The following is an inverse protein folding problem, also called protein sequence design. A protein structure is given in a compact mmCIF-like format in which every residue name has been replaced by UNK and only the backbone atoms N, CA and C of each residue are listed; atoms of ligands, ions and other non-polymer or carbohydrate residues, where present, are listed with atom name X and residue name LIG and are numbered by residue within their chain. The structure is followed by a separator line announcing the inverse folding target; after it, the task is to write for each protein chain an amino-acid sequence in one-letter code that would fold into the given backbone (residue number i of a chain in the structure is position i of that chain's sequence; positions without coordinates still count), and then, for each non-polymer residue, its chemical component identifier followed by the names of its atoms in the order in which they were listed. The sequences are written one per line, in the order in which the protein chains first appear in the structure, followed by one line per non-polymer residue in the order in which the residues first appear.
data_IF_851041442536
#
_entry.id   IF_851041442536
#
_cell.length_a   1.000
_cell.length_b   1.000
_cell.length_c   1.000
_cell.angle_alpha   90.00
_cell.angle_beta   90.00
_cell.angle_gamma   90.00
#
_symmetry.space_group_name_H-M   'P 1'
#
loop_
_entity.id
_entity.type
_entity.pdbx_description
1 polymer ?
#
# COMPACT_ATOMS: atom_id res chain seq x y z
N UNK A 1 7.00 8.03 17.03
CA UNK A 1 7.13 9.37 17.31
C UNK A 1 5.87 9.74 15.93
N UNK A 2 5.02 10.57 16.26
CA UNK A 2 4.10 11.44 15.06
C UNK A 2 5.25 11.94 14.10
N UNK A 3 4.63 11.58 12.81
CA UNK A 3 5.86 11.88 11.29
C UNK A 3 5.80 13.69 11.65
N UNK A 4 6.93 14.11 11.32
CA UNK A 4 7.12 15.67 11.26
C UNK A 4 6.33 16.25 10.48
N UNK A 5 5.08 16.91 9.89
CA UNK A 5 4.27 17.39 8.55
C UNK A 5 4.61 18.30 7.78
N UNK A 6 5.72 18.90 8.29
CA UNK A 6 6.90 19.65 7.48
C UNK A 6 7.72 19.32 6.97
N UNK A 7 8.41 17.78 7.97
CA UNK A 7 9.45 16.88 7.45
C UNK A 7 9.90 16.34 6.26
N UNK A 8 11.08 16.69 5.07
CA UNK A 8 10.86 16.26 3.98
C UNK A 8 10.89 14.39 3.51
N UNK A 9 11.10 14.02 5.01
CA UNK A 9 10.85 12.11 4.93
C UNK A 9 10.22 11.61 4.34
N UNK A 10 10.17 10.64 3.39
CA UNK A 10 9.38 10.39 2.41
C UNK A 10 8.72 9.13 3.44
N UNK A 11 7.87 8.79 4.59
CA UNK A 11 7.28 7.68 5.12
C UNK A 11 5.92 7.24 3.87
N UNK A 12 5.76 5.96 4.25
CA UNK A 12 4.83 5.09 3.93
C UNK A 12 4.03 4.17 5.07
N UNK A 13 2.96 3.62 5.05
CA UNK A 13 2.25 2.72 5.76
C UNK A 13 1.64 1.33 5.27
N UNK A 14 1.49 0.55 6.19
CA UNK A 14 0.40 -0.52 5.52
C UNK A 14 -0.05 -1.18 6.67
N UNK A 15 -1.00 -1.48 6.98
CA UNK A 15 -1.96 -2.52 7.47
C UNK A 15 -1.86 -3.79 7.47
N UNK A 16 -1.54 -4.89 8.25
CA UNK A 16 -2.00 -6.21 8.12
C UNK A 16 -2.18 -7.13 8.86
N UNK A 17 -3.14 -8.21 8.95
CA UNK A 17 -3.00 -9.14 9.80
C UNK A 17 -2.14 -9.63 10.77
N UNK A 18 -1.83 -9.84 12.15
CA UNK A 18 -0.72 -9.37 12.73
C UNK A 18 -0.10 -10.64 12.68
N UNK A 19 -0.34 -11.89 12.53
CA UNK A 19 0.50 -12.52 12.02
C UNK A 19 1.27 -12.41 10.17
N UNK A 20 1.33 -11.38 10.27
CA UNK A 20 2.02 -11.53 8.54
C UNK A 20 3.11 -10.05 9.27
N UNK A 21 2.87 -9.31 10.50
CA UNK A 21 3.61 -8.18 10.45
C UNK A 21 4.64 -8.58 10.49
N UNK A 22 5.42 -9.58 10.58
CA UNK A 22 6.67 -10.04 10.43
C UNK A 22 7.53 -9.82 9.49
N UNK A 23 6.82 -10.21 8.12
CA UNK A 23 7.00 -10.31 6.55
C UNK A 23 6.79 -9.50 6.53
N UNK A 24 6.60 -8.48 6.37
CA UNK A 24 5.48 -6.82 5.76
C UNK A 24 6.26 -6.51 4.39
N UNK A 25 7.56 -7.02 4.67
CA UNK A 25 8.18 -6.15 3.69
C UNK A 25 8.37 -7.57 2.38
N UNK A 26 8.17 -8.55 2.46
CA UNK A 26 8.54 -9.49 1.16
C UNK A 26 7.56 -9.74 0.32
N UNK A 27 5.91 -8.92 0.40
CA UNK A 27 5.07 -8.84 -0.70
C UNK A 27 4.52 -10.53 -0.93
N UNK A 28 4.52 -11.51 -0.12
CA UNK A 28 3.98 -12.50 -0.26
C UNK A 28 2.52 -12.79 -0.60
N UNK A 29 1.60 -12.24 -0.28
CA UNK A 29 0.21 -11.64 -0.63
C UNK A 29 -0.06 -11.77 -2.06
N UNK A 30 0.45 -10.51 -2.44
CA UNK A 30 0.37 -9.81 -3.73
C UNK A 30 0.97 -10.84 -4.61
N UNK A 31 2.38 -11.01 -4.44
CA UNK A 31 2.75 -12.65 -5.27
C UNK A 31 2.04 -13.49 -5.59
N UNK A 32 1.42 -14.35 -4.36
CA UNK A 32 0.03 -15.33 -4.83
C UNK A 32 -1.07 -15.23 -5.75
N UNK A 33 -1.64 -13.76 -5.14
CA UNK A 33 -3.17 -13.99 -5.49
C UNK A 33 -2.41 -12.56 -7.05
N UNK A 34 -1.35 -11.67 -7.00
CA UNK A 34 -1.48 -10.68 -7.80
C UNK A 34 -2.32 -9.42 -6.88
N UNK A 35 -2.28 -8.45 -7.78
CA UNK A 35 -2.71 -7.42 -7.38
C UNK A 35 -2.98 -6.20 -8.17
N UNK A 36 -3.84 -5.45 -8.13
CA UNK A 36 -3.85 -4.30 -9.53
C UNK A 36 -2.91 -3.75 -10.17
N UNK A 37 -1.75 -3.32 -9.35
CA UNK A 37 -0.42 -2.97 -10.18
C UNK A 37 0.75 -4.70 -10.38
N UNK A 38 0.42 -5.48 -10.11
CA UNK A 38 1.09 -6.47 -10.09
C UNK A 38 0.65 -8.11 -10.83
N UNK A 39 0.92 -8.38 -11.68
CA UNK A 39 0.41 -9.88 -12.13
C UNK A 39 0.44 -10.98 -10.78
N UNK A 40 0.15 -11.85 -11.18
CA UNK A 40 0.28 -13.51 -9.92
C UNK A 40 1.60 -13.72 -10.37
N UNK A 41 2.29 -13.99 -9.24
CA UNK A 41 3.82 -14.65 -9.57
C UNK A 41 4.54 -13.67 -8.96
N UNK A 42 4.27 -12.21 -9.00
CA UNK A 42 5.60 -10.84 -8.43
C UNK A 42 5.13 -10.72 -7.31
N UNK A 43 6.22 -10.51 -6.41
CA UNK A 43 6.23 -9.80 -4.96
C UNK A 43 5.87 -8.44 -4.87
N UNK A 44 5.21 -7.73 -4.61
CA UNK A 44 4.86 -6.52 -4.41
C UNK A 44 4.39 -6.04 -3.02
N UNK A 45 5.06 -5.27 -2.16
CA UNK A 45 4.29 -4.52 -1.14
C UNK A 45 3.34 -3.50 -1.41
N UNK A 46 2.37 -3.42 -1.13
CA UNK A 46 1.42 -2.58 -0.74
C UNK A 46 1.14 -1.28 0.37
N UNK A 47 1.53 -0.28 0.28
CA UNK A 47 1.33 1.02 1.04
C UNK A 47 0.86 2.03 0.62
N UNK A 48 0.77 2.86 1.58
CA UNK A 48 0.46 4.60 1.39
C UNK A 48 1.13 5.38 2.10
N UNK A 49 1.28 6.51 1.19
CA UNK A 49 1.99 7.65 1.63
C UNK A 49 1.54 8.13 3.25
N UNK A 50 0.20 7.90 3.57
CA UNK A 50 -0.75 8.46 5.02
C UNK A 50 -1.34 6.78 5.33
N UNK A 51 -1.31 6.72 7.03
CA UNK A 51 -2.29 5.97 7.67
C UNK A 51 -3.61 5.68 7.07
N UNK A 52 -4.25 6.77 7.36
CA UNK A 52 -5.59 6.92 7.02
C UNK A 52 -6.15 6.18 5.68
N UNK A 53 -5.26 6.68 4.86
CA UNK A 53 -5.38 5.49 3.03
C UNK A 53 -5.09 4.19 3.26
N UNK A 54 -3.72 4.12 4.07
CA UNK A 54 -3.51 2.54 4.59
C UNK A 54 -5.15 1.52 4.67
N UNK A 55 -5.57 2.32 5.84
CA UNK A 55 -6.28 1.54 6.77
C UNK A 55 -7.49 1.36 5.72
N UNK A 56 -8.06 2.70 4.96
CA UNK A 56 -9.40 2.48 3.83
C UNK A 56 -9.06 1.74 2.83
N UNK A 57 -8.00 1.19 2.98
CA UNK A 57 -7.87 0.45 1.34
C UNK A 57 -8.04 -1.32 2.57
N UNK A 58 -7.70 -1.46 3.25
CA UNK A 58 -7.92 -2.82 4.06
C UNK A 58 -9.52 -2.71 4.24
N UNK A 59 -10.40 -1.64 4.81
CA UNK A 59 -11.03 -1.54 5.07
C UNK A 59 -12.34 -1.94 3.75
N UNK A 60 -12.16 -1.38 2.65
CA UNK A 60 -12.67 -1.31 1.06
C UNK A 60 -12.77 -3.07 0.85
N UNK A 61 -11.79 -3.45 0.88
CA UNK A 61 -11.21 -4.75 0.44
C UNK A 61 -11.79 -6.03 1.07
N UNK A 62 -11.35 -5.57 2.63
CA UNK A 62 -11.95 -6.87 3.48
C UNK A 62 -13.17 -6.95 4.25
N UNK A 63 -13.70 -5.52 4.58
CA UNK A 63 -14.75 -5.18 5.22
C UNK A 63 -14.39 -4.86 6.62
N UNK A 64 -15.03 -4.18 7.45
CA UNK A 64 -14.91 -3.19 8.65
C UNK A 64 -15.03 -4.50 9.92
N UNK A 65 -15.87 -5.84 9.62
CA UNK A 65 -15.80 -7.01 10.51
C UNK A 65 -14.39 -7.01 10.20
N UNK A 66 -13.95 -7.36 9.91
CA UNK A 66 -12.45 -8.13 9.32
C UNK A 66 -11.12 -7.35 9.96
N UNK A 67 -11.28 -6.24 10.02
CA UNK A 67 -10.63 -5.33 10.92
C UNK A 67 -10.89 -5.03 12.21
N UNK A 68 -12.19 -5.58 12.71
CA UNK A 68 -12.88 -5.33 14.06
C UNK A 68 -12.49 -7.03 15.00
N UNK A 69 -12.78 -7.88 14.44
CA UNK A 69 -12.78 -9.59 14.60
C UNK A 69 -11.48 -10.25 14.75
N UNK A 70 -10.33 -9.39 13.70
CA UNK A 70 -8.95 -10.24 14.10
C UNK A 70 -7.83 -8.88 13.75
N UNK A 71 -6.60 -9.26 15.26
CA UNK A 71 -5.76 -8.17 14.71
C UNK A 71 -5.13 -7.88 13.89
N UNK A 72 -4.67 -6.55 14.11
CA UNK A 72 -3.69 -6.09 12.68
C UNK A 72 -2.87 -5.66 13.42
N UNK A 73 -1.58 -5.01 12.42
CA UNK A 73 -0.73 -4.18 13.16
C UNK A 73 -0.60 -3.15 12.06
N UNK A 74 -0.70 -1.76 12.17
CA UNK A 74 0.17 -0.41 11.07
C UNK A 74 1.51 -0.46 11.70
N UNK A 75 2.01 -0.61 9.97
CA UNK A 75 3.67 -0.33 10.11
C UNK A 75 3.94 0.62 9.48
N UNK A 76 4.48 1.75 10.01
CA UNK A 76 5.51 2.58 9.57
C UNK A 76 6.71 2.27 8.65
N UNK A 77 7.05 3.05 7.90
CA UNK A 77 8.63 2.88 7.14
C UNK A 77 8.98 4.12 6.66
N UNK A 78 10.40 4.58 6.50
CA UNK A 78 10.85 5.61 5.19
C UNK A 78 11.49 5.17 4.42
N UNK A 79 11.21 5.92 3.42
CA UNK A 79 12.06 5.71 2.03
C UNK A 79 14.00 6.49 2.53
N UNK A 80 14.34 5.93 2.37
CA UNK A 80 16.18 6.15 2.69
C UNK A 80 16.35 7.03 1.61
N UNK A 81 16.07 6.79 0.26
CA UNK A 81 16.64 7.67 -0.77
C UNK A 81 15.30 7.87 -1.75
N UNK A 82 14.74 8.95 -1.80
CA UNK A 82 13.38 9.61 -2.54
C UNK A 82 13.58 9.97 -3.93
N UNK A 83 15.18 10.16 -4.18
CA UNK A 83 15.35 9.98 -5.52
C UNK A 83 15.04 8.71 -6.13
N UNK A 84 14.72 7.35 -5.44
CA UNK A 84 14.66 6.28 -6.21
C UNK A 84 12.85 5.96 -6.51
N UNK A 85 12.37 7.03 -5.93
CA UNK A 85 10.75 6.77 -6.44
C UNK A 85 10.26 7.22 -7.55
N UNK A 86 10.06 6.28 -8.20
CA UNK A 86 9.07 6.67 -9.52
C UNK A 86 7.53 7.42 -9.73
N UNK A 87 7.18 8.36 -9.68
CA UNK A 87 6.23 8.95 -9.55
C UNK A 87 4.76 8.88 -11.01
N UNK A 88 4.01 8.39 -10.91
CA UNK A 88 2.92 8.04 -12.31
C UNK A 88 1.91 9.21 -11.53
N UNK A 89 2.30 9.87 -12.86
CA UNK A 89 1.54 11.02 -13.08
C UNK A 89 -0.03 10.49 -13.50
N UNK A 90 -0.99 10.97 -13.28
CA UNK A 90 -2.56 10.44 -13.21
C UNK A 90 -2.64 10.73 -14.86
N UNK A 91 -2.34 11.94 -15.62
CA UNK A 91 -2.05 12.34 -17.36
C UNK A 91 -1.24 11.11 -17.84
N UNK A 92 -0.45 10.87 -17.24
CA UNK A 92 0.64 9.45 -17.71
C UNK A 92 -0.19 8.36 -18.04
N UNK A 93 -1.56 7.60 -17.65
CA UNK A 93 -1.74 6.83 -17.57
C UNK A 93 -2.85 6.42 -18.88
N UNK A 94 -2.76 5.86 -19.32
CA UNK A 94 -2.85 5.31 -21.27
C UNK A 94 -4.89 4.99 -20.90
N UNK A 95 -4.95 4.54 -19.42
CA UNK A 95 -6.21 4.29 -19.72
C UNK A 95 -6.65 4.77 -17.98
N UNK A 96 -7.27 5.85 -17.86
CA UNK A 96 -7.98 6.69 -16.69
C UNK A 96 -9.06 5.49 -15.77
N UNK A 97 -9.54 4.84 -16.73
CA UNK A 97 -10.45 3.78 -15.36
C UNK A 97 -9.19 2.73 -14.44
N UNK A 98 -8.44 3.12 -14.49
CA UNK A 98 -6.77 2.04 -13.53
C UNK A 98 -7.36 2.87 -12.59
N UNK A 99 -7.42 4.22 -12.44
CA UNK A 99 -7.57 4.95 -10.78
C UNK A 99 -8.89 5.10 -10.05
N UNK A 100 -10.10 4.72 -10.88
CA UNK A 100 -11.14 4.22 -10.12
C UNK A 100 -11.67 2.63 -9.62
N UNK A 101 -12.15 2.42 -8.55
CA UNK A 101 -12.49 1.65 -8.21
C UNK A 101 -13.20 0.53 -9.38
N UNK A 102 -12.46 -0.95 -8.89
CA UNK A 102 -13.02 -1.84 -10.20
C UNK A 102 -11.84 -3.24 -10.27
N UNK A 103 -12.16 -4.07 -10.85
CA UNK A 103 -11.41 -5.27 -11.24
C UNK A 103 -10.64 -4.55 -12.12
N UNK A 104 -9.22 -5.36 -11.51
CA UNK A 104 -7.67 -4.86 -12.24
C UNK A 104 -8.02 -5.64 -13.60
N UNK A 105 -7.61 -4.73 -14.77
CA UNK A 105 -7.25 -5.60 -16.45
C UNK A 105 -5.92 -6.11 -16.65
N UNK A 106 -5.73 -7.26 -16.76
CA UNK A 106 -4.43 -7.64 -17.26
C UNK A 106 -3.04 -6.15 -17.68
N UNK A 107 -3.52 -5.35 -18.84
CA UNK A 107 -2.63 -4.18 -19.21
C UNK A 107 -2.56 -3.30 -18.12
N UNK A 108 -3.52 -3.11 -16.99
CA UNK A 108 -2.90 -2.27 -15.57
C UNK A 108 -2.26 -3.13 -15.06
N UNK A 109 -1.72 -4.67 -14.88
CA UNK A 109 -0.78 -5.04 -13.65
C UNK A 109 0.14 -5.20 -14.83
N UNK A 110 0.41 -5.41 -16.12
CA UNK A 110 1.84 -5.40 -16.92
C UNK A 110 2.58 -4.09 -16.80
N UNK A 111 1.52 -2.70 -16.74
CA UNK A 111 2.03 -1.55 -16.68
C UNK A 111 2.17 -0.95 -15.14
N UNK A 112 2.08 -1.44 -14.52
CA UNK A 112 2.41 -1.39 -12.86
C UNK A 112 4.07 -2.77 -12.41
N UNK A 113 3.87 -3.62 -13.47
CA UNK A 113 5.21 -4.79 -13.48
C UNK A 113 6.32 -4.15 -14.05
N UNK A 114 6.07 -3.59 -15.22
CA UNK A 114 7.37 -3.20 -15.83
C UNK A 114 7.93 -1.58 -15.06
N UNK A 115 6.58 -1.24 -14.49
CA UNK A 115 7.53 -0.11 -13.47
C UNK A 115 8.36 -0.63 -12.57
N UNK A 116 7.61 -1.50 -11.70
CA UNK A 116 8.15 -2.65 -10.29
C UNK A 116 9.63 -3.13 -11.08
N UNK A 117 9.15 -3.34 -12.06
CA UNK A 117 10.49 -3.93 -12.76
C UNK A 117 11.87 -3.33 -12.93
N UNK A 118 11.53 -2.22 -13.21
CA UNK A 118 12.52 -0.24 -13.19
C UNK A 118 12.93 0.18 -12.15
N UNK A 119 12.17 0.07 -11.10
CA UNK A 119 12.08 0.98 -9.84
C UNK A 119 11.80 0.63 -8.51
N UNK A 120 12.47 0.41 -7.63
CA UNK A 120 12.15 -0.22 -6.47
C UNK A 120 11.07 0.28 -5.58
N UNK A 121 10.88 1.55 -6.15
CA UNK A 121 9.31 2.28 -5.26
C UNK A 121 8.64 2.98 -6.69
N UNK A 122 7.30 2.89 -6.55
CA UNK A 122 6.52 3.57 -7.91
C UNK A 122 5.31 4.02 -6.77
N UNK A 123 5.16 5.03 -7.03
CA UNK A 123 4.43 6.04 -6.35
C UNK A 123 3.19 5.71 -7.59
N UNK A 124 1.83 5.87 -6.97
CA UNK A 124 0.09 5.62 -7.64
C UNK A 124 -0.40 6.32 -6.91
N UNK A 125 -1.46 7.48 -7.97
CA UNK A 125 -2.86 7.34 -7.21
C UNK A 125 -3.48 6.53 -6.47
N UNK A 126 -4.20 6.31 -5.64
CA UNK A 126 -5.11 5.64 -4.75
C UNK A 126 -6.74 5.45 -5.19
N UNK A 127 -7.03 4.68 -5.57
CA UNK A 127 -8.14 4.36 -6.44
C UNK A 127 -9.40 4.50 -5.51
N UNK A 128 -9.16 4.28 -4.03
CA UNK A 128 -9.53 4.24 -2.80
C UNK A 128 -10.36 5.75 -2.13
N UNK A 129 -9.24 6.55 -2.17
CA UNK A 129 -9.19 7.52 -2.25
C UNK A 129 -7.87 8.77 -3.06
N UNK A 130 -9.08 9.90 -3.93
CA UNK A 130 -8.31 10.18 -4.71
C UNK A 130 -7.51 10.84 -4.93
N UNK A 131 -7.97 12.08 -3.56
CA UNK A 131 -6.25 12.52 -3.13
C UNK A 131 -5.55 12.24 -2.47
N UNK A 132 -5.20 10.95 -2.17
CA UNK A 132 -4.27 10.08 -1.55
C UNK A 132 -3.51 9.37 -2.63
N UNK A 133 -1.97 9.01 -2.04
CA UNK A 133 -1.22 8.26 -2.98
C UNK A 133 -0.91 6.64 -2.29
N UNK A 134 -0.58 5.65 -3.07
CA UNK A 134 -0.01 4.54 -2.88
C UNK A 134 1.31 4.58 -3.12
N UNK A 135 2.25 3.77 -2.44
CA UNK A 135 3.41 3.16 -2.48
C UNK A 135 3.60 2.07 -3.02
N UNK A 136 3.21 1.52 -4.27
CA UNK A 136 4.62 0.30 -4.40
C UNK A 136 6.03 -0.37 -4.48
N UNK A 137 6.23 -1.04 -3.64
CA UNK A 137 7.78 -1.27 -3.42
C UNK A 137 7.40 -3.29 -3.73
N UNK A 138 8.97 -2.75 -4.71
CA UNK A 138 9.92 -4.63 -4.95
C UNK A 138 10.64 -4.86 -3.92
N UNK A 139 9.98 -5.33 -2.76
CA UNK A 139 10.99 -6.13 -2.20
C UNK A 139 12.45 -6.30 -3.03
N UNK A 140 12.71 -7.27 -3.73
CA UNK A 140 13.74 -7.08 -4.68
C UNK A 140 14.96 -6.45 -4.74
N UNK A 141 14.73 -5.28 -5.23
CA UNK A 141 14.84 -3.73 -5.66
C UNK A 141 15.40 -2.66 -4.22
N UNK A 142 14.52 -2.67 -3.90
CA UNK A 142 14.27 -1.96 -2.62
C UNK A 142 15.08 -2.39 -1.01
N UNK A 143 15.56 -3.47 -1.15
CA UNK A 143 15.93 -3.89 -0.24
C UNK A 143 17.63 -2.65 0.33
N UNK A 144 17.70 -2.71 1.33
CA UNK A 144 18.65 -1.66 2.19
C UNK A 144 18.25 0.03 1.54
N UNK A 145 17.11 0.25 1.34
CA UNK A 145 16.63 1.96 0.39
C UNK A 145 15.21 1.95 1.43
N UNK A 146 14.92 1.19 2.45
CA UNK A 146 13.55 2.06 3.18
C UNK A 146 14.24 1.42 4.97
N UNK A 147 14.39 2.03 6.07
CA UNK A 147 13.51 1.39 7.38
C UNK A 147 12.50 1.23 7.86
N UNK A 148 12.50 0.65 8.59
CA UNK A 148 11.26 0.17 9.55
C UNK A 148 11.20 1.64 10.94
N UNK A 149 10.69 2.34 10.74
CA UNK A 149 10.13 3.35 11.70
C UNK A 149 9.51 2.89 13.06
N UNK A 150 8.17 1.87 12.81
CA UNK A 150 7.58 1.63 13.81
C UNK A 150 6.55 0.68 13.34
N UNK A 151 6.42 -0.04 14.44
CA UNK A 151 5.24 -1.43 14.02
C UNK A 151 4.15 -1.34 15.35
N UNK A 152 2.51 -1.10 15.38
CA UNK A 152 2.59 -1.14 16.65
C UNK A 152 0.43 -1.88 16.57
N UNK A 153 -0.05 -2.69 17.02
CA UNK A 153 -1.48 -2.95 17.48
C UNK A 153 -2.35 -1.95 16.37
N UNK A 154 -3.07 -2.61 15.75
CA UNK A 154 -4.36 -1.40 15.82
C UNK A 154 -5.55 -2.19 15.54
N UNK A 155 -6.59 -1.45 16.49
CA UNK A 155 -7.78 -1.51 16.46
C UNK A 155 -8.57 -0.77 15.92
N UNK A 156 -9.91 -1.55 15.40
CA UNK A 156 -10.78 -0.23 14.80
C UNK A 156 -11.47 0.53 15.50
N UNK A 157 -11.69 1.50 15.77
CA UNK A 157 -12.85 2.26 16.68
C UNK A 157 -14.35 1.79 16.11
N UNK A 158 -14.92 1.28 17.31
CA UNK A 158 -16.06 0.33 17.51
C UNK A 158 -17.21 1.27 16.72
N UNK A 159 -16.98 2.81 16.08
CA UNK A 159 -17.70 3.82 15.58
C UNK A 159 -17.95 3.53 14.46
N UNK A 160 -16.89 3.08 14.01
CA UNK A 160 -16.74 2.68 12.39
C UNK A 160 -17.45 1.45 11.88
N UNK A 161 -17.86 0.56 13.16
CA UNK A 161 -18.46 -0.81 12.97
C UNK A 161 -19.46 -1.18 13.88
N UNK A 162 -20.65 0.15 13.82
CA UNK A 162 -21.45 0.04 14.50
C UNK A 162 -22.63 -1.20 14.79
N UNK A 163 -23.24 -1.42 15.82
CA UNK A 163 -23.78 -2.62 16.54
C UNK A 163 -24.90 -2.76 15.13
N UNK A 164 -25.76 -3.69 14.33
CA UNK A 164 -26.40 -3.74 13.67
C UNK A 164 -27.78 -3.24 14.75
N UNK A 165 -29.40 -2.72 14.17
CA UNK A 165 -30.50 -2.46 15.12
C UNK A 165 -31.64 -3.58 15.22
#
# INVERSE_FOLDING_TARGET
MAKDPLGSEIHFWRLDAAEYAPTWHLGVGAEKVGGRWNPKGMATVYASLDASTAILEVAVHKDFDALDCKPHRLTQARVLDPSRIYVVQPDGIANPHWLVPGTPSRSQQQFGADLLNRHPFVLVPSSVSPHSWNLLMNPQKANGLYELVMQEPFGLDGRLNKPQA
#
